data_IF_460015053222
#
_entry.id   IF_460015053222
#
_cell.length_a   1.000
_cell.length_b   1.000
_cell.length_c   1.000
_cell.angle_alpha   90.00
_cell.angle_beta   90.00
_cell.angle_gamma   90.00
#
_symmetry.space_group_name_H-M   'P 1'
#
loop_
_entity.id
_entity.type
_entity.pdbx_description
1 polymer ?
#
# COMPACT_ATOMS: atom_id res chain seq x y z
N UNK A 1 53.78 -7.62 16.13
CA UNK A 1 53.90 -8.53 15.22
C UNK A 1 52.95 -9.92 15.78
N UNK A 2 51.65 -9.61 15.22
CA UNK A 2 50.67 -9.52 14.76
C UNK A 2 50.21 -10.69 13.93
N UNK A 3 49.22 -11.00 13.97
CA UNK A 3 48.40 -12.02 13.27
C UNK A 3 46.66 -11.73 13.30
N UNK A 4 46.05 -11.70 12.16
CA UNK A 4 44.58 -11.26 12.00
C UNK A 4 43.80 -11.67 12.34
N UNK A 5 42.70 -11.93 13.49
CA UNK A 5 41.52 -12.59 13.53
C UNK A 5 40.66 -11.85 11.58
N UNK A 6 40.97 -12.85 11.10
CA UNK A 6 40.51 -12.09 9.83
C UNK A 6 38.81 -12.56 10.38
N UNK A 7 37.94 -11.76 10.76
CA UNK A 7 36.48 -11.69 10.30
C UNK A 7 35.98 -11.68 9.28
N UNK A 8 35.25 -13.24 8.73
CA UNK A 8 34.40 -13.53 7.32
C UNK A 8 33.21 -12.67 8.22
N UNK A 9 33.05 -11.58 7.41
CA UNK A 9 31.76 -11.10 7.28
C UNK A 9 31.60 -11.75 6.00
N UNK A 10 30.51 -12.77 5.95
CA UNK A 10 30.06 -13.37 4.37
C UNK A 10 29.43 -12.27 4.36
N UNK A 11 28.92 -11.44 3.40
CA UNK A 11 28.08 -11.10 2.47
C UNK A 11 27.13 -11.77 1.92
N UNK A 12 26.03 -12.51 2.86
CA UNK A 12 25.88 -13.49 1.72
C UNK A 12 24.79 -12.26 0.95
N UNK A 13 24.59 -12.77 -0.61
CA UNK A 13 23.82 -11.65 -1.63
C UNK A 13 22.26 -12.05 -1.49
N UNK A 14 21.73 -10.76 -0.86
CA UNK A 14 20.54 -10.64 -0.54
C UNK A 14 19.83 -10.38 -1.90
N UNK A 15 19.29 -11.80 -2.19
CA UNK A 15 18.26 -11.82 -3.66
C UNK A 15 17.02 -11.66 -3.54
N UNK A 16 17.21 -10.22 -4.62
CA UNK A 16 15.66 -9.64 -4.73
C UNK A 16 15.02 -10.35 -5.52
N UNK A 17 13.60 -10.75 -5.53
CA UNK A 17 12.18 -10.95 -6.32
C UNK A 17 12.16 -10.00 -7.19
N UNK A 18 12.34 -9.69 -8.50
CA UNK A 18 12.01 -8.37 -9.33
C UNK A 18 10.29 -8.38 -9.56
N UNK A 19 9.93 -6.75 -9.45
CA UNK A 19 8.57 -6.55 -9.15
C UNK A 19 7.67 -7.25 -10.29
N UNK A 20 8.54 -6.84 -11.27
CA UNK A 20 7.78 -7.82 -12.77
C UNK A 20 7.00 -8.89 -12.96
N UNK A 21 7.88 -10.01 -11.62
CA UNK A 21 7.77 -11.28 -11.78
C UNK A 21 6.14 -11.32 -10.53
N UNK A 22 6.20 -10.66 -9.72
CA UNK A 22 5.00 -10.67 -8.51
C UNK A 22 4.11 -9.97 -8.96
N UNK A 23 4.12 -8.84 -9.46
CA UNK A 23 2.61 -8.01 -10.42
C UNK A 23 2.03 -9.29 -11.12
N UNK A 24 3.31 -10.64 -11.60
CA UNK A 24 1.98 -10.78 -12.57
C UNK A 24 1.84 -12.75 -11.94
N UNK A 25 1.57 -12.74 -10.89
CA UNK A 25 1.21 -13.69 -9.61
C UNK A 25 -0.37 -13.18 -10.36
N UNK A 26 -1.04 -14.67 -10.09
CA UNK A 26 -2.36 -14.83 -9.94
C UNK A 26 -3.30 -14.03 -8.90
N UNK A 27 -2.34 -14.06 -7.78
CA UNK A 27 -3.24 -13.20 -6.70
C UNK A 27 -2.97 -11.98 -6.82
N UNK A 28 -2.14 -11.16 -7.27
CA UNK A 28 -1.83 -9.71 -7.65
C UNK A 28 -2.16 -9.12 -8.62
N UNK A 29 -2.00 -10.07 -10.15
CA UNK A 29 -2.22 -9.24 -11.64
C UNK A 29 -3.24 -8.78 -12.23
N UNK A 30 -4.94 -9.26 -10.99
CA UNK A 30 -5.83 -8.76 -11.32
C UNK A 30 -5.82 -7.41 -10.64
N UNK A 31 -5.05 -7.27 -9.64
CA UNK A 31 -5.01 -5.83 -8.35
C UNK A 31 -5.00 -4.65 -9.38
N UNK A 32 -5.50 -3.41 -9.59
CA UNK A 32 -5.18 -2.35 -9.50
C UNK A 32 -3.99 -1.66 -8.98
N UNK A 33 -3.90 -2.07 -7.61
CA UNK A 33 -3.37 -1.63 -6.60
C UNK A 33 -2.17 -2.35 -6.80
N UNK A 34 -1.45 -3.44 -7.47
CA UNK A 34 -0.37 -4.23 -7.57
C UNK A 34 0.99 -4.34 -7.74
N UNK A 35 1.21 -2.94 -8.33
CA UNK A 35 2.57 -1.97 -8.02
C UNK A 35 2.77 -1.32 -6.65
N UNK A 36 1.83 -0.69 -6.15
CA UNK A 36 1.88 0.05 -5.11
C UNK A 36 1.94 -0.48 -4.14
N UNK A 37 1.03 -2.06 -3.61
CA UNK A 37 1.31 -3.03 -2.68
C UNK A 37 2.96 -3.14 -3.07
N UNK A 38 3.31 -3.86 -3.77
CA UNK A 38 5.21 -4.12 -4.05
C UNK A 38 5.50 -3.03 -3.43
N UNK A 39 5.41 -2.28 -3.97
CA UNK A 39 6.26 -0.47 -3.60
C UNK A 39 5.82 -0.63 -2.26
N UNK A 40 4.89 -0.61 -1.57
CA UNK A 40 4.88 -0.11 0.03
C UNK A 40 5.44 -1.19 0.87
N UNK A 41 5.79 -2.61 0.41
CA UNK A 41 6.72 -3.20 1.09
C UNK A 41 8.11 -3.63 0.50
N UNK A 42 8.71 -2.88 -0.57
CA UNK A 42 10.08 -2.80 -0.90
C UNK A 42 10.47 -2.06 0.09
N UNK A 43 12.26 -2.30 0.56
CA UNK A 43 12.54 -1.60 1.62
C UNK A 43 13.52 -0.32 0.37
N UNK A 44 13.73 -0.44 -0.41
CA UNK A 44 14.20 0.32 -1.52
C UNK A 44 13.01 1.11 -2.01
N UNK A 45 12.15 1.12 -2.11
CA UNK A 45 10.94 1.38 -3.20
C UNK A 45 10.68 1.53 -4.41
N UNK A 46 11.20 0.64 -4.91
CA UNK A 46 11.95 0.22 -6.53
C UNK A 46 11.04 -1.15 -6.51
N UNK A 47 10.46 -1.67 -5.94
CA UNK A 47 9.41 -2.86 -5.71
C UNK A 47 10.12 -4.65 -5.90
N UNK A 48 11.35 -3.91 -5.56
CA UNK A 48 12.03 -5.31 -5.56
C UNK A 48 12.20 -6.41 -4.57
N UNK A 49 11.43 -7.36 -4.03
CA UNK A 49 11.40 -7.25 -2.85
C UNK A 49 12.39 -8.41 -1.86
N UNK A 50 12.90 -8.50 -1.10
CA UNK A 50 13.47 -9.37 -0.51
C UNK A 50 12.71 -10.57 0.08
N UNK A 51 13.25 -11.37 0.36
CA UNK A 51 12.52 -12.80 0.60
C UNK A 51 11.88 -12.17 2.12
N UNK A 52 12.11 -11.66 2.99
CA UNK A 52 11.36 -11.32 4.33
C UNK A 52 10.07 -9.76 3.73
N UNK A 53 10.58 -9.30 2.56
CA UNK A 53 9.57 -8.37 2.27
C UNK A 53 7.82 -9.36 1.75
N UNK A 54 9.11 -10.42 0.74
CA UNK A 54 7.71 -11.14 0.24
C UNK A 54 7.02 -11.78 1.34
N UNK A 55 7.49 -12.36 2.43
CA UNK A 55 6.99 -13.00 3.11
C UNK A 55 5.71 -12.20 3.95
N UNK A 56 6.02 -11.13 4.61
CA UNK A 56 5.76 -10.08 5.21
C UNK A 56 4.31 -9.54 4.31
N UNK A 57 4.97 -9.31 3.46
CA UNK A 57 3.47 -9.12 1.80
C UNK A 57 2.44 -9.96 2.43
N UNK A 58 2.58 -11.13 2.24
CA UNK A 58 1.61 -12.51 2.08
C UNK A 58 1.05 -12.14 3.35
N UNK A 59 2.28 -12.09 4.68
CA UNK A 59 1.44 -11.89 5.68
C UNK A 59 0.33 -11.07 5.86
N UNK A 60 0.30 -9.59 5.74
CA UNK A 60 -0.64 -9.23 5.80
C UNK A 60 -1.95 -8.97 5.00
N UNK A 61 -1.48 -9.54 4.01
CA UNK A 61 -2.75 -10.06 2.72
C UNK A 61 -3.35 -11.07 3.16
N UNK A 62 -3.10 -11.65 3.79
CA UNK A 62 -3.57 -13.32 4.33
C UNK A 62 -4.93 -12.31 5.18
N UNK A 63 -6.05 -13.82 5.31
CA UNK A 63 -7.33 -13.46 6.09
C UNK A 63 -7.24 -13.44 7.45
N UNK A 64 -6.31 -14.03 7.85
CA UNK A 64 -6.50 -13.76 9.28
C UNK A 64 -5.58 -12.62 9.71
N UNK A 65 -5.38 -11.92 9.03
CA UNK A 65 -4.14 -10.72 9.56
C UNK A 65 -4.78 -9.81 10.19
N UNK A 66 -4.51 -9.50 11.30
CA UNK A 66 -4.95 -8.49 12.27
C UNK A 66 -5.43 -7.10 11.34
N UNK A 67 -7.25 -6.64 11.54
CA UNK A 67 -7.41 -5.48 10.62
C UNK A 67 -6.94 -4.48 11.63
N UNK A 68 -6.29 -3.68 12.40
CA UNK A 68 -5.10 -3.02 12.24
C UNK A 68 -4.23 -2.60 11.38
N UNK A 69 -3.91 -4.08 11.37
CA UNK A 69 -2.29 -4.52 10.36
C UNK A 69 -2.45 -4.09 8.93
N UNK A 70 -3.97 -4.63 8.17
CA UNK A 70 -4.67 -4.34 7.53
C UNK A 70 -4.79 -2.92 6.77
N UNK A 71 -5.40 -2.09 8.17
CA UNK A 71 -5.56 -0.89 7.60
C UNK A 71 -4.13 0.06 7.97
N UNK A 72 -3.25 -0.53 8.68
CA UNK A 72 -2.01 0.72 8.55
C UNK A 72 -1.67 0.46 6.95
N UNK A 73 -1.38 -0.92 6.39
CA UNK A 73 -0.87 -1.04 4.91
C UNK A 73 -1.88 -0.65 3.73
N UNK A 74 -3.13 -0.27 4.05
CA UNK A 74 -4.33 0.24 3.14
C UNK A 74 -3.49 1.75 3.06
N UNK A 75 -3.74 1.70 4.56
CA UNK A 75 -3.27 3.14 4.29
C UNK A 75 -1.90 4.07 3.85
N UNK A 76 -1.33 2.93 3.85
CA UNK A 76 0.31 3.61 2.97
C UNK A 76 0.04 2.81 1.42
N UNK A 77 -1.19 2.29 1.09
CA UNK A 77 -1.04 1.97 -0.04
C UNK A 77 -1.51 2.91 -0.90
N UNK A 78 -2.82 4.15 -0.19
CA UNK A 78 -3.81 4.44 -0.99
C UNK A 78 -2.30 6.46 -0.80
N UNK A 79 -1.73 6.54 0.20
CA UNK A 79 -0.85 7.14 0.74
C UNK A 79 0.38 7.33 -0.79
N UNK A 80 0.30 7.91 -1.62
CA UNK A 80 1.30 7.31 -2.87
C UNK A 80 2.33 8.80 -2.49
N UNK A 81 2.36 9.89 -2.10
CA UNK A 81 3.21 10.71 -1.82
C UNK A 81 3.79 10.44 -0.47
N UNK A 82 3.67 9.63 0.59
CA UNK A 82 4.25 8.77 1.54
C UNK A 82 4.48 9.86 2.49
N UNK A 83 3.45 10.86 2.51
CA UNK A 83 3.16 12.30 3.94
C UNK A 83 3.10 11.62 4.85
N UNK A 84 2.22 10.24 5.46
CA UNK A 84 1.00 9.82 6.04
C UNK A 84 0.21 10.78 6.28
N UNK A 85 -0.50 11.24 4.85
CA UNK A 85 -1.56 11.77 5.05
C UNK A 85 -2.35 11.22 3.58
N UNK A 86 -3.78 11.49 3.53
CA UNK A 86 -4.28 10.68 2.06
C UNK A 86 -5.26 12.11 2.00
N UNK A 87 -4.10 12.79 0.65
CA UNK A 87 -4.36 14.28 0.23
C UNK A 87 -5.38 13.66 -1.26
N UNK A 88 -5.81 14.65 -1.64
CA UNK A 88 -6.75 14.99 -2.87
C UNK A 88 -6.56 14.87 -3.99
N UNK A 89 -5.12 14.67 -3.94
CA UNK A 89 -4.22 14.09 -5.23
C UNK A 89 -3.85 12.55 -5.39
N UNK A 90 -3.79 11.95 -3.86
CA UNK A 90 -3.92 11.13 -3.74
C UNK A 90 -5.22 9.72 -4.05
N UNK A 91 -6.26 10.94 -3.97
CA UNK A 91 -7.39 10.46 -4.35
C UNK A 91 -8.26 10.27 -5.74
N UNK A 92 -7.15 10.96 -6.27
CA UNK A 92 -7.08 11.32 -7.45
C UNK A 92 -6.79 10.24 -8.19
N UNK A 93 -5.69 9.73 -7.50
CA UNK A 93 -4.64 9.03 -8.66
C UNK A 93 -5.27 7.35 -8.35
N UNK A 94 -6.26 7.36 -6.84
CA UNK A 94 -6.82 5.97 -6.67
C UNK A 94 -8.04 6.06 -7.39
N UNK A 95 -8.67 6.59 -7.67
CA UNK A 95 -9.93 6.87 -8.59
C UNK A 95 -9.12 6.79 -9.98
N UNK A 96 -8.15 7.47 -10.35
CA UNK A 96 -7.51 6.76 -12.09
C UNK A 96 -7.41 5.08 -11.93
N UNK A 97 -7.14 4.74 -11.30
CA UNK A 97 -6.87 3.24 -10.83
C UNK A 97 -7.65 2.31 -10.83
N UNK A 98 -9.10 3.01 -10.32
CA UNK A 98 -10.43 1.95 -9.85
C UNK A 98 -11.37 2.06 -10.95
N UNK A 99 -11.05 3.24 -11.87
CA UNK A 99 -12.03 3.76 -12.74
C UNK A 99 -11.40 2.97 -14.04
N UNK A 100 -9.90 2.81 -14.16
CA UNK A 100 -9.22 2.73 -15.65
C UNK A 100 -9.34 4.32 -16.24
N UNK A 101 -9.36 5.27 -15.29
CA UNK A 101 -9.81 6.38 -15.94
C UNK A 101 -10.72 6.73 -16.55
N UNK A 102 -12.11 6.14 -16.49
CA UNK A 102 -13.09 6.28 -17.38
C UNK A 102 -14.09 7.62 -16.82
N UNK A 103 -13.61 8.33 -15.65
CA UNK A 103 -14.47 9.14 -15.30
C UNK A 103 -13.90 10.48 -15.94
N UNK A 104 -14.61 11.59 -15.75
CA UNK A 104 -13.87 13.08 -16.10
C UNK A 104 -13.84 13.83 -14.90
N UNK A 105 -13.00 14.76 -15.34
CA UNK A 105 -12.00 15.50 -14.34
C UNK A 105 -13.21 16.42 -13.66
N UNK A 106 -14.05 16.49 -13.51
CA UNK A 106 -15.22 17.01 -12.93
C UNK A 106 -15.93 16.08 -11.82
N UNK A 107 -16.38 14.80 -12.06
CA UNK A 107 -16.50 13.65 -11.83
C UNK A 107 -15.52 13.41 -10.41
N UNK A 108 -14.30 13.00 -10.79
CA UNK A 108 -13.29 12.90 -9.99
C UNK A 108 -12.79 13.82 -8.90
N UNK A 109 -12.92 15.25 -9.19
CA UNK A 109 -12.71 16.18 -8.41
C UNK A 109 -14.01 16.04 -7.13
N UNK A 110 -14.99 15.69 -7.85
CA UNK A 110 -16.50 16.11 -7.33
C UNK A 110 -16.66 14.48 -6.21
N UNK A 111 -16.31 13.75 -6.25
CA UNK A 111 -15.90 12.60 -5.56
C UNK A 111 -15.01 12.43 -4.73
N UNK A 112 -13.39 13.24 -4.75
CA UNK A 112 -12.73 13.65 -3.72
C UNK A 112 -12.91 14.16 -2.49
N UNK A 113 -13.83 15.47 -3.34
CA UNK A 113 -14.05 16.59 -2.23
C UNK A 113 -15.04 16.27 -1.04
N UNK A 114 -16.38 15.28 -1.88
CA UNK A 114 -17.22 14.39 -1.22
C UNK A 114 -16.30 13.36 0.01
N UNK A 115 -15.81 12.85 -0.22
CA UNK A 115 -14.79 12.19 0.41
C UNK A 115 -13.84 12.44 1.64
N UNK A 116 -13.12 13.60 1.24
CA UNK A 116 -12.46 14.66 2.26
C UNK A 116 -13.65 15.23 3.26
N UNK A 117 -14.78 15.59 2.43
CA UNK A 117 -15.66 16.40 3.65
C UNK A 117 -16.71 14.94 4.59
N UNK A 118 -16.34 14.20 4.13
CA UNK A 118 -17.22 12.78 5.29
C UNK A 118 -16.33 12.41 5.90
N UNK A 119 -14.74 12.37 5.29
CA UNK A 119 -14.15 11.80 6.35
C UNK A 119 -13.01 12.59 6.87
N UNK A 120 -12.73 13.63 7.04
CA UNK A 120 -11.76 14.50 7.16
C UNK A 120 -12.41 15.01 8.79
N UNK A 121 -12.12 14.66 9.88
CA UNK A 121 -12.98 14.66 11.48
C UNK A 121 -11.79 15.98 11.78
N UNK A 122 -11.07 16.34 11.35
CA UNK A 122 -10.24 17.27 12.34
C UNK A 122 -10.22 18.76 11.39
N UNK A 123 -10.19 18.92 10.55
CA UNK A 123 -10.44 20.00 9.24
C UNK A 123 -9.55 20.67 8.35
N UNK A 124 -8.57 19.58 8.18
CA UNK A 124 -7.35 19.96 8.33
C UNK A 124 -6.83 19.95 6.38
N UNK A 125 -7.95 19.31 6.13
CA UNK A 125 -7.92 18.99 4.73
C UNK A 125 -7.57 17.72 4.21
N UNK A 126 -6.82 16.81 4.55
CA UNK A 126 -6.26 15.82 4.29
C UNK A 126 -6.68 14.52 5.25
N UNK A 127 -6.49 13.03 4.93
CA UNK A 127 -7.06 12.12 5.33
C UNK A 127 -5.80 11.54 6.43
N UNK A 128 -6.04 11.76 7.70
CA UNK A 128 -4.92 11.44 8.44
C UNK A 128 -4.79 9.98 8.88
N UNK A 129 -4.61 8.61 9.53
CA UNK A 129 -4.79 7.76 10.07
C UNK A 129 -5.95 7.53 11.33
N UNK A 130 -6.49 8.29 11.74
CA UNK A 130 -7.25 8.63 12.63
C UNK A 130 -8.56 8.63 11.81
N UNK A 131 -8.45 9.51 10.69
CA UNK A 131 -9.60 9.71 10.22
C UNK A 131 -10.39 8.35 9.25
N UNK A 132 -8.99 7.98 8.66
CA UNK A 132 -8.88 6.61 8.01
C UNK A 132 -9.34 5.77 8.50
N UNK A 133 -9.20 5.23 9.29
CA UNK A 133 -9.11 4.28 10.48
C UNK A 133 -11.17 4.29 11.13
N UNK A 134 -11.36 5.80 11.20
CA UNK A 134 -12.80 5.84 11.40
C UNK A 134 -13.66 5.91 10.06
N UNK A 135 -12.94 6.09 9.20
CA UNK A 135 -13.61 5.93 7.45
C UNK A 135 -13.95 4.66 7.35
N UNK A 136 -12.68 3.51 7.74
CA UNK A 136 -12.83 1.82 7.64
C UNK A 136 -13.63 1.36 8.64
N UNK A 137 -13.83 1.83 9.74
CA UNK A 137 -14.71 1.44 10.69
C UNK A 137 -16.35 1.76 10.57
N UNK A 138 -16.34 2.78 9.31
CA UNK A 138 -17.71 2.85 9.48
C UNK A 138 -17.75 2.09 8.24
N UNK A 139 -16.95 1.97 7.22
CA UNK A 139 -17.12 0.86 5.89
C UNK A 139 -17.03 -0.31 6.39
N UNK A 140 -17.08 -1.45 7.25
CA UNK A 140 -17.17 -2.88 7.50
C UNK A 140 -16.64 -3.75 5.82
N UNK A 141 -16.86 -2.84 4.52
CA UNK A 141 -16.77 -3.90 3.57
C UNK A 141 -15.89 -3.14 2.93
N UNK A 142 -14.89 -2.15 3.10
CA UNK A 142 -13.79 -1.85 2.13
C UNK A 142 -13.26 -2.32 2.87
N UNK A 143 -12.70 -2.84 3.97
CA UNK A 143 -10.82 -4.19 4.16
C UNK A 143 -11.70 -5.47 3.42
N UNK A 144 -13.07 -6.26 3.55
CA UNK A 144 -13.15 -7.12 3.09
C UNK A 144 -12.91 -6.98 1.16
N UNK A 145 -12.99 -5.78 0.65
CA UNK A 145 -12.81 -5.70 -0.53
C UNK A 145 -11.20 -5.61 -1.36
N UNK A 146 -10.11 -5.26 0.12
CA UNK A 146 -8.61 -5.77 -0.26
C UNK A 146 -8.24 -7.45 0.32
N UNK A 147 -9.55 -8.47 -0.25
CA UNK A 147 -9.00 -9.71 -0.06
C UNK A 147 -8.56 -9.64 -1.36
N UNK A 148 -7.36 -10.06 -1.54
CA UNK A 148 -6.69 -10.94 -2.82
C UNK A 148 -7.19 -12.02 -2.44
N UNK A 149 -7.91 -12.68 -3.16
CA UNK A 149 -8.22 -14.49 -3.74
C UNK A 149 -7.25 -14.80 -3.50
N UNK A 150 -6.94 -15.36 -2.74
CA UNK A 150 -6.23 -16.96 -2.53
C UNK A 150 -6.87 -18.38 -2.35
#
# INVERSE_FOLDING_TARGET
MGNKQTIFTEEHPIVHVPVSLIIQMPELRENPFKERIVETFSEDGEGNLTFNDFVDMFSVLCESAPRELKANYAFKIYDFNTDNFICKEDLELTLARLTESELDEDEVVLVCDKVIEEADLDGDGNLGFADFGDMIAKAPDFLSTFHIWI
#
